data_IF_768404488272
#
_entry.id   IF_768404488272
#
_cell.length_a   1.000
_cell.length_b   1.000
_cell.length_c   1.000
_cell.angle_alpha   90.00
_cell.angle_beta   90.00
_cell.angle_gamma   90.00
#
_symmetry.space_group_name_H-M   'P 1'
#
loop_
_entity.id
_entity.type
_entity.pdbx_description
1 polymer ?
#
# COMPACT_ATOMS: atom_id res chain seq x y z
N UNK A 1 -2.37 -6.55 35.34
CA UNK A 1 -1.95 -5.96 34.04
C UNK A 1 -2.18 -6.72 32.83
N UNK A 2 -3.05 -6.88 32.19
CA UNK A 2 -3.51 -7.60 31.37
C UNK A 2 -2.95 -7.44 30.16
N UNK A 3 -2.48 -8.32 29.20
CA UNK A 3 -3.53 -9.96 28.50
C UNK A 3 -2.63 -10.25 27.54
N UNK A 4 -3.23 -11.61 27.15
CA UNK A 4 -2.89 -12.69 26.28
C UNK A 4 -3.26 -12.53 25.16
N UNK A 5 -2.55 -12.58 23.81
CA UNK A 5 -3.80 -12.65 22.73
C UNK A 5 -2.33 -12.96 21.67
N UNK A 6 -2.38 -14.51 21.27
CA UNK A 6 -1.03 -14.91 20.52
C UNK A 6 -1.52 -14.83 18.84
N UNK A 7 -0.62 -14.67 17.80
CA UNK A 7 -0.39 -14.97 16.56
C UNK A 7 0.80 -14.41 15.55
N UNK A 8 1.49 -15.43 15.52
CA UNK A 8 2.32 -15.24 14.54
C UNK A 8 2.63 -14.14 13.95
N UNK A 9 3.75 -13.42 14.34
CA UNK A 9 5.19 -12.63 14.03
C UNK A 9 5.83 -13.15 15.14
N UNK A 10 7.15 -13.28 14.95
CA UNK A 10 8.23 -13.14 16.27
C UNK A 10 7.99 -11.96 16.76
N UNK A 11 7.29 -11.72 17.80
CA UNK A 11 7.32 -10.11 18.62
C UNK A 11 8.42 -9.86 19.19
N UNK A 12 9.53 -9.60 18.41
CA UNK A 12 10.93 -9.07 19.41
C UNK A 12 10.84 -7.71 20.03
N UNK A 13 10.93 -8.18 21.60
CA UNK A 13 10.59 -7.14 22.78
C UNK A 13 11.83 -7.07 23.34
N UNK A 14 12.37 -5.99 23.40
CA UNK A 14 13.73 -5.33 23.96
C UNK A 14 13.28 -5.21 25.34
N UNK A 15 13.57 -5.05 26.58
CA UNK A 15 13.94 -4.28 27.98
C UNK A 15 14.76 -3.59 27.56
N UNK A 16 14.81 -2.25 28.20
CA UNK A 16 15.86 -1.67 28.14
C UNK A 16 15.77 -1.01 29.79
N UNK A 17 17.19 -0.91 30.09
CA UNK A 17 17.14 -1.00 32.22
C UNK A 17 16.85 0.74 32.10
N UNK A 18 16.14 1.71 32.89
CA UNK A 18 16.32 2.96 33.44
C UNK A 18 16.85 3.44 33.01
N UNK A 19 18.31 3.26 33.36
CA UNK A 19 20.16 3.81 33.65
C UNK A 19 20.13 4.28 32.01
N UNK A 20 19.95 3.48 31.19
CA UNK A 20 20.70 3.72 30.18
C UNK A 20 19.45 4.55 28.99
N UNK A 21 18.01 4.81 29.44
CA UNK A 21 17.34 5.26 28.64
C UNK A 21 17.85 7.08 28.49
N UNK A 22 17.94 7.89 29.32
CA UNK A 22 18.40 9.32 28.98
C UNK A 22 19.54 9.02 27.80
N UNK A 23 20.34 8.17 27.83
CA UNK A 23 21.52 8.03 26.83
C UNK A 23 20.94 8.05 25.60
N UNK A 24 20.26 6.17 25.03
CA UNK A 24 19.35 6.11 24.50
C UNK A 24 18.23 6.95 24.00
N UNK A 25 17.88 7.66 24.51
CA UNK A 25 16.44 9.00 24.04
C UNK A 25 17.68 10.32 23.26
N UNK A 26 18.65 10.28 23.93
CA UNK A 26 19.42 11.55 23.28
C UNK A 26 20.16 11.25 22.07
N UNK A 27 20.60 9.59 21.83
CA UNK A 27 21.10 9.54 20.25
C UNK A 27 19.92 9.01 19.40
N UNK A 28 19.20 8.42 19.94
CA UNK A 28 17.73 8.21 19.34
C UNK A 28 17.00 9.92 18.43
N UNK A 29 17.29 10.77 19.49
CA UNK A 29 16.79 12.12 18.64
C UNK A 29 18.16 12.62 17.74
N UNK A 30 19.15 12.32 18.21
CA UNK A 30 20.39 12.97 17.04
C UNK A 30 20.42 12.19 16.08
N UNK A 31 20.10 10.92 15.86
CA UNK A 31 19.34 9.92 14.65
C UNK A 31 17.87 10.51 13.92
N UNK A 32 17.42 10.84 14.57
CA UNK A 32 16.24 11.58 14.18
C UNK A 32 16.18 12.97 13.45
N UNK A 33 17.21 13.66 13.97
CA UNK A 33 17.66 15.21 13.40
C UNK A 33 18.58 14.55 12.45
N UNK A 34 19.23 13.66 11.70
CA UNK A 34 20.16 13.43 10.98
C UNK A 34 19.74 12.62 10.04
N UNK A 35 18.54 11.67 10.23
CA UNK A 35 18.33 10.52 9.22
C UNK A 35 16.56 10.79 9.63
N UNK A 36 15.79 11.36 9.94
CA UNK A 36 14.42 11.98 10.42
C UNK A 36 13.99 12.61 8.93
N UNK A 37 13.39 11.72 8.25
CA UNK A 37 12.81 11.89 6.80
C UNK A 37 11.39 12.39 7.87
N UNK A 38 11.86 14.42 8.02
CA UNK A 38 10.07 14.84 8.18
C UNK A 38 9.22 14.22 7.63
N UNK A 39 9.03 13.07 7.55
CA UNK A 39 7.69 12.54 6.68
C UNK A 39 5.95 13.60 6.37
N UNK A 40 6.26 14.58 7.23
CA UNK A 40 5.28 15.59 7.25
C UNK A 40 5.56 16.18 5.80
N UNK A 41 6.85 15.71 5.02
CA UNK A 41 6.48 16.76 3.60
C UNK A 41 6.37 15.35 2.48
N UNK A 42 5.55 14.90 2.79
CA UNK A 42 5.20 13.57 1.88
C UNK A 42 3.37 13.01 1.56
N UNK A 43 2.79 14.01 2.66
CA UNK A 43 1.41 13.64 2.88
C UNK A 43 1.12 15.14 1.82
N UNK A 44 2.17 15.74 0.65
CA UNK A 44 1.44 16.57 -0.26
C UNK A 44 0.07 16.14 -1.01
N UNK A 45 -1.09 16.60 -0.40
CA UNK A 45 -2.37 16.26 -1.20
C UNK A 45 -2.57 15.18 -1.99
N UNK A 46 -2.20 13.84 -1.04
CA UNK A 46 -2.25 12.84 -2.82
C UNK A 46 -3.83 12.78 -2.98
N UNK A 47 -4.09 12.40 -4.22
CA UNK A 47 -5.44 11.80 -4.80
C UNK A 47 -6.11 10.94 -3.61
N UNK A 48 -7.65 11.49 -3.39
CA UNK A 48 -8.21 11.05 -2.25
C UNK A 48 -8.07 9.04 -2.86
N UNK A 49 -8.46 8.05 -1.98
CA UNK A 49 -8.26 6.77 -1.98
C UNK A 49 -9.68 6.61 -2.70
N UNK A 50 -9.67 5.35 -3.62
CA UNK A 50 -11.00 5.32 -4.39
C UNK A 50 -11.20 3.85 -4.14
N UNK A 51 -12.75 3.55 -4.30
CA UNK A 51 -12.65 1.87 -4.22
C UNK A 51 -14.07 1.33 -5.10
N UNK A 52 -13.87 0.08 -5.59
CA UNK A 52 -15.14 -0.32 -6.16
C UNK A 52 -15.62 -2.00 -6.01
N UNK A 53 -16.65 -1.90 -6.17
CA UNK A 53 -17.10 -3.40 -5.54
C UNK A 53 -17.93 -3.84 -7.10
N UNK A 54 -17.23 -5.22 -7.31
CA UNK A 54 -17.26 -6.27 -8.49
C UNK A 54 -17.82 -7.52 -7.55
N UNK A 55 -18.65 -8.06 -7.46
CA UNK A 55 -19.43 -9.25 -7.24
C UNK A 55 -19.27 -9.55 -5.64
N UNK A 56 -18.44 -10.53 -5.32
CA UNK A 56 -17.84 -10.63 -3.91
C UNK A 56 -16.62 -9.65 -3.46
N UNK A 57 -15.91 -9.14 -4.51
CA UNK A 57 -14.98 -8.72 -4.30
C UNK A 57 -15.15 -7.03 -4.09
N UNK A 58 -13.96 -6.58 -3.39
CA UNK A 58 -13.42 -4.84 -2.75
C UNK A 58 -12.50 -4.67 -3.84
N UNK A 59 -12.58 -3.79 -4.84
CA UNK A 59 -10.96 -3.38 -5.01
C UNK A 59 -10.94 -1.95 -4.03
N UNK A 60 -9.78 -1.44 -4.33
CA UNK A 60 -8.95 -0.22 -3.49
C UNK A 60 -8.50 -0.16 -4.58
N UNK A 61 -7.98 1.70 -4.39
CA UNK A 61 -7.28 2.43 -5.34
C UNK A 61 -6.62 3.27 -4.53
N UNK A 62 -5.36 3.27 -3.80
CA UNK A 62 -4.83 4.01 -2.73
C UNK A 62 -3.26 4.84 -3.44
N UNK A 63 -3.46 5.91 -3.78
CA UNK A 63 -1.91 6.58 -4.05
C UNK A 63 -1.24 6.54 -2.58
N UNK A 64 0.13 6.42 -2.79
CA UNK A 64 0.32 6.50 -1.82
C UNK A 64 2.47 7.18 -2.11
N UNK A 65 3.02 7.60 -1.20
CA UNK A 65 4.49 8.06 -1.14
C UNK A 65 5.39 7.35 -0.59
N UNK A 66 6.81 7.24 -0.93
CA UNK A 66 7.85 6.61 -0.02
C UNK A 66 9.30 7.17 -0.20
N UNK A 67 10.33 6.85 -0.29
CA UNK A 67 11.72 7.25 -0.95
C UNK A 67 11.91 6.65 -2.13
N UNK A 68 11.35 6.35 -2.74
CA UNK A 68 11.15 5.86 -4.02
C UNK A 68 10.36 6.50 -5.29
N UNK A 69 9.26 7.41 -4.35
CA UNK A 69 8.31 8.36 -5.13
C UNK A 69 7.21 7.89 -5.15
N UNK A 70 6.26 8.28 -6.09
CA UNK A 70 4.60 8.20 -5.93
C UNK A 70 4.02 7.10 -6.20
N UNK A 71 3.38 6.56 -5.76
CA UNK A 71 2.97 4.95 -6.39
C UNK A 71 1.09 4.59 -6.32
N UNK A 72 0.33 4.04 -7.23
CA UNK A 72 -0.80 3.55 -7.16
C UNK A 72 -1.06 2.07 -6.63
N UNK A 73 -1.34 2.07 -5.44
CA UNK A 73 -1.58 0.45 -4.98
C UNK A 73 -2.97 0.08 -5.54
N UNK A 74 -3.18 -0.98 -6.02
CA UNK A 74 -4.68 -1.35 -6.13
C UNK A 74 -4.52 -2.91 -5.34
N UNK A 75 -5.54 -2.74 -4.54
CA UNK A 75 -5.82 -4.26 -3.34
C UNK A 75 -7.13 -5.14 -3.89
N UNK A 76 -7.33 -6.03 -4.44
CA UNK A 76 -8.44 -7.09 -4.27
C UNK A 76 -8.32 -7.52 -3.15
N UNK A 77 -9.36 -7.40 -2.51
CA UNK A 77 -10.16 -7.83 -1.50
C UNK A 77 -11.61 -9.08 -1.48
N UNK A 78 -11.15 -10.24 -0.78
CA UNK A 78 -12.31 -11.13 -0.90
C UNK A 78 -12.60 -11.42 0.92
N UNK A 79 -13.27 -11.89 1.34
CA UNK A 79 -13.69 -12.49 2.90
C UNK A 79 -12.40 -12.88 3.64
N UNK A 80 -11.68 -13.30 3.07
CA UNK A 80 -10.24 -14.31 3.64
C UNK A 80 -9.09 -13.94 2.74
N UNK A 81 -9.28 -13.15 2.11
CA UNK A 81 -7.97 -13.03 1.01
C UNK A 81 -8.01 -11.50 0.56
N UNK A 82 -6.46 -11.02 0.55
CA UNK A 82 -6.62 -9.66 -0.01
C UNK A 82 -5.05 -9.78 -0.60
N UNK A 83 -4.62 -9.17 -1.56
CA UNK A 83 -3.91 -9.69 -2.84
C UNK A 83 -3.63 -7.90 -3.31
N UNK A 84 -2.27 -7.67 -3.70
CA UNK A 84 -2.48 -6.06 -3.80
C UNK A 84 -0.86 -6.02 -5.07
N UNK A 85 -1.34 -5.37 -6.65
CA UNK A 85 -0.28 -4.59 -6.94
C UNK A 85 0.25 -3.02 -6.48
N UNK A 86 1.72 -3.07 -6.58
CA UNK A 86 2.06 -1.30 -6.56
C UNK A 86 2.50 -1.51 -8.05
N UNK A 87 2.22 -0.22 -8.73
CA UNK A 87 2.69 0.65 -9.94
C UNK A 87 3.26 1.99 -9.57
N UNK A 88 4.69 2.41 -9.56
CA UNK A 88 5.37 3.13 -9.80
C UNK A 88 4.43 4.05 -10.56
N UNK A 89 4.28 5.71 -10.04
CA UNK A 89 3.83 6.96 -11.17
C UNK A 89 4.13 7.10 -12.23
N UNK A 90 5.46 6.80 -12.42
CA UNK A 90 6.13 6.99 -14.18
C UNK A 90 5.60 6.34 -14.88
N UNK A 91 4.98 4.87 -14.47
CA UNK A 91 4.27 3.73 -15.18
C UNK A 91 2.84 4.24 -15.47
N UNK A 92 1.96 5.46 -14.88
CA UNK A 92 0.71 5.05 -14.96
C UNK A 92 0.21 5.38 -16.56
N UNK A 93 1.11 5.96 -17.13
CA UNK A 93 0.50 6.09 -18.90
C UNK A 93 0.49 5.08 -19.55
N UNK A 94 1.40 4.31 -19.14
CA UNK A 94 1.33 3.63 -20.20
C UNK A 94 0.88 2.19 -19.64
N UNK A 95 0.26 1.67 -18.06
CA UNK A 95 -0.95 1.20 -18.04
C UNK A 95 -1.85 1.11 -18.31
N UNK A 96 -2.07 2.72 -18.14
CA UNK A 96 -3.78 3.23 -18.44
C UNK A 96 -3.83 2.51 -20.28
N UNK A 97 -3.25 3.04 -21.00
CA UNK A 97 -3.12 2.97 -22.20
C UNK A 97 -3.06 1.73 -23.13
N UNK A 98 -2.46 0.36 -22.13
CA UNK A 98 -2.85 -0.63 -22.10
C UNK A 98 -4.19 -1.59 -21.76
N UNK A 99 -4.86 -0.77 -20.44
CA UNK A 99 -5.66 -0.48 -20.23
C UNK A 99 -7.02 -0.47 -21.18
N UNK A 100 -6.35 0.42 -21.78
CA UNK A 100 -7.63 1.04 -22.58
C UNK A 100 -7.65 0.29 -24.36
N UNK A 101 -6.62 -0.36 -24.68
CA UNK A 101 -6.26 -1.27 -25.73
C UNK A 101 -7.33 -2.54 -25.40
N UNK A 102 -7.38 -2.94 -24.83
CA UNK A 102 -8.49 -4.13 -24.03
C UNK A 102 -9.64 -3.44 -23.67
N UNK A 103 -10.11 -2.44 -23.81
CA UNK A 103 -11.53 -1.92 -23.36
C UNK A 103 -12.03 -1.73 -25.26
N UNK A 104 -10.77 -1.26 -25.81
CA UNK A 104 -11.27 -0.59 -26.96
C UNK A 104 -11.28 -2.30 -28.23
N UNK A 105 -11.05 -3.18 -27.97
CA UNK A 105 -10.82 -4.55 -28.10
C UNK A 105 -12.13 -5.11 -27.41
N UNK A 106 -13.12 -5.08 -27.47
CA UNK A 106 -14.42 -6.14 -26.84
C UNK A 106 -14.30 -7.36 -28.08
N UNK A 107 -14.18 -8.45 -27.36
CA UNK A 107 -13.78 -9.68 -28.00
C UNK A 107 -15.03 -9.59 -28.89
N UNK A 108 -13.91 -9.45 -30.32
CA UNK A 108 -14.82 -9.95 -31.87
C UNK A 108 -14.99 -11.78 -31.65
N UNK A 109 -15.24 -12.27 -31.20
CA UNK A 109 -16.08 -13.52 -31.40
C UNK A 109 -16.63 -14.06 -30.37
N UNK A 110 -18.10 -14.48 -30.69
CA UNK A 110 -18.66 -15.32 -30.08
C UNK A 110 -20.04 -15.03 -31.32
N UNK A 111 -20.14 -15.29 -32.76
CA UNK A 111 -21.23 -15.35 -33.46
C UNK A 111 -22.53 -16.71 -32.55
N UNK A 112 -23.24 -16.44 -32.75
CA UNK A 112 -24.36 -17.17 -32.23
C UNK A 112 -24.59 -18.12 -33.81
N UNK A 113 -24.32 -19.65 -33.71
CA UNK A 113 -24.85 -20.21 -34.93
C UNK A 113 -25.94 -20.98 -34.12
N UNK A 114 -26.93 -20.11 -34.48
CA UNK A 114 -28.58 -20.99 -34.48
C UNK A 114 -28.90 -21.68 -35.57
N UNK A 115 -28.55 -23.02 -35.49
CA UNK A 115 -29.55 -24.05 -36.44
C UNK A 115 -31.09 -24.60 -36.27
#
# INVERSE_FOLDING_TARGET
VSQTIPRSQQRSQIAIPAQGMIEFRDELTALLDEFGTDDHETQGDLPESRSMRVENKMFYFDVGSNRRGVFLRVSEVRTNFRTAITIPERSWTRFRDMMNEFVERPSSSCKEETN
#
